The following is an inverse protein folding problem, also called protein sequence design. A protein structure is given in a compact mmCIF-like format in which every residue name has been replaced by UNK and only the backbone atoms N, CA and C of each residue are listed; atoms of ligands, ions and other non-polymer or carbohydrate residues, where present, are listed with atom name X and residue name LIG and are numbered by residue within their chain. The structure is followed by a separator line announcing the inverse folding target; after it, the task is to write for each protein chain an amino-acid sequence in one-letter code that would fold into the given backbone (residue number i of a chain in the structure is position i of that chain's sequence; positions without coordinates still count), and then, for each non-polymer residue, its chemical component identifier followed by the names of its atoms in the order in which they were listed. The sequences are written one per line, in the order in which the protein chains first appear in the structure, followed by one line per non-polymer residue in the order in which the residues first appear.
data_IF_346012103637
#
_entry.id   IF_346012103637
#
_cell.length_a   1.000
_cell.length_b   1.000
_cell.length_c   1.000
_cell.angle_alpha   90.00
_cell.angle_beta   90.00
_cell.angle_gamma   90.00
#
_symmetry.space_group_name_H-M   'P 1'
#
loop_
_entity.id
_entity.type
_entity.pdbx_description
1 polymer ?
#
# COMPACT_ATOMS: atom_id res chain seq x y z
N UNK A 1 -3.01 7.14 -30.67
CA UNK A 1 -1.45 7.73 -30.04
C UNK A 1 -1.28 7.44 -28.43
N UNK A 2 -0.33 6.84 -28.16
CA UNK A 2 -0.26 6.17 -26.73
C UNK A 2 1.09 7.50 -25.83
N UNK A 3 0.01 7.66 -25.40
CA UNK A 3 0.44 8.85 -24.31
C UNK A 3 0.96 8.19 -22.98
N UNK A 4 1.19 6.83 -22.72
CA UNK A 4 1.77 5.88 -21.87
C UNK A 4 3.38 6.40 -21.54
N UNK A 5 3.86 6.91 -20.81
CA UNK A 5 5.11 7.46 -19.90
C UNK A 5 6.12 5.96 -20.64
N UNK A 6 7.29 6.83 -20.92
CA UNK A 6 8.21 5.36 -21.54
C UNK A 6 9.41 5.49 -20.22
N UNK A 7 9.34 6.96 -19.40
CA UNK A 7 10.15 6.84 -18.08
C UNK A 7 9.69 6.32 -16.80
N UNK A 8 8.58 6.75 -16.96
CA UNK A 8 7.93 7.25 -15.21
C UNK A 8 6.70 5.70 -14.81
N UNK A 9 6.87 5.31 -13.93
CA UNK A 9 5.92 4.14 -13.75
C UNK A 9 4.27 4.89 -13.75
N UNK A 10 3.90 3.61 -14.37
CA UNK A 10 2.44 4.22 -14.93
C UNK A 10 2.06 2.57 -14.23
N UNK A 11 0.47 2.39 -13.59
CA UNK A 11 0.03 1.38 -13.98
C UNK A 11 -0.77 0.59 -15.00
N UNK A 12 -0.20 -0.81 -15.36
CA UNK A 12 -1.46 -1.62 -16.37
C UNK A 12 -2.51 -1.05 -16.79
N UNK A 13 -3.10 -1.07 -16.25
CA UNK A 13 -4.32 -0.44 -16.37
C UNK A 13 -5.21 0.93 -15.50
N UNK A 14 -5.86 1.24 -15.39
CA UNK A 14 -7.49 2.02 -14.58
C UNK A 14 -6.71 3.35 -14.08
N UNK A 15 -7.60 3.87 -13.23
CA UNK A 15 -6.89 5.25 -12.85
C UNK A 15 -6.07 4.94 -11.47
N UNK A 16 -4.99 5.88 -11.11
CA UNK A 16 -3.37 6.38 -10.51
C UNK A 16 -3.53 7.75 -10.32
N UNK A 17 -3.24 7.81 -9.01
CA UNK A 17 -2.66 9.33 -8.43
C UNK A 17 -1.20 9.17 -7.76
N UNK A 18 -1.79 9.66 -6.51
CA UNK A 18 -0.74 9.82 -5.55
C UNK A 18 0.08 8.32 -5.19
N UNK A 19 1.67 8.79 -5.33
CA UNK A 19 2.59 7.91 -4.54
C UNK A 19 3.00 7.64 -3.29
N UNK A 20 2.66 6.85 -2.84
CA UNK A 20 2.28 6.23 -1.52
C UNK A 20 3.37 5.44 -1.12
N UNK A 21 4.33 5.48 -0.15
CA UNK A 21 4.71 4.53 0.96
C UNK A 21 6.17 3.82 0.06
N UNK A 22 7.12 4.97 -0.34
CA UNK A 22 8.20 4.59 -1.13
C UNK A 22 9.49 4.30 -0.45
N UNK A 23 9.70 2.89 0.13
CA UNK A 23 10.79 2.11 0.63
C UNK A 23 11.33 1.40 -0.11
N UNK A 24 12.91 1.62 0.34
CA UNK A 24 13.92 0.32 -0.20
C UNK A 24 13.68 -0.61 0.85
N UNK A 25 14.30 -1.83 0.31
CA UNK A 25 14.01 -2.59 1.29
C UNK A 25 14.88 -4.11 0.49
N UNK A 26 16.09 -4.83 1.02
CA UNK A 26 16.67 -5.79 0.41
C UNK A 26 17.21 -5.80 -1.26
N UNK A 27 17.57 -4.56 -1.46
CA UNK A 27 17.94 -4.31 -2.97
C UNK A 27 16.51 -4.19 -3.91
N UNK A 28 15.51 -4.05 -3.53
CA UNK A 28 14.52 -3.23 -4.37
C UNK A 28 13.68 -2.38 -3.64
N UNK A 29 13.46 -1.85 -4.66
CA UNK A 29 12.14 0.07 -4.50
C UNK A 29 10.82 -0.91 -4.35
N UNK A 30 10.56 -0.13 -3.36
CA UNK A 30 8.62 -0.47 -3.36
C UNK A 30 8.12 0.95 -3.63
N UNK A 31 6.95 1.13 -4.46
CA UNK A 31 6.15 2.02 -4.49
C UNK A 31 4.86 1.47 -4.37
N UNK A 32 4.23 1.76 -3.72
CA UNK A 32 2.35 2.29 -3.39
C UNK A 32 1.99 3.26 -4.30
N UNK A 33 0.60 3.68 -4.49
CA UNK A 33 0.25 4.29 -5.17
C UNK A 33 -1.34 4.39 -5.22
N UNK A 34 -2.30 5.26 -4.80
CA UNK A 34 -3.71 5.54 -4.96
C UNK A 34 -3.53 4.69 -6.27
N UNK A 35 -4.77 3.84 -6.51
CA UNK A 35 -5.27 3.24 -7.33
C UNK A 35 -6.90 2.94 -7.41
N UNK A 36 -7.51 2.96 -8.62
CA UNK A 36 -9.13 2.38 -8.48
C UNK A 36 -8.47 1.42 -9.48
N UNK A 37 -8.88 0.25 -9.56
CA UNK A 37 -8.55 -0.95 -9.82
C UNK A 37 -9.77 -1.60 -10.95
N UNK A 38 -11.20 -0.90 -11.13
CA UNK A 38 -12.08 -1.46 -12.27
C UNK A 38 -12.04 -0.18 -13.00
N UNK A 39 -11.58 0.96 -13.20
CA UNK A 39 -12.60 2.07 -13.99
C UNK A 39 -11.19 3.14 -13.96
N UNK A 40 -11.47 3.69 -15.27
CA UNK A 40 -10.18 4.94 -15.78
C UNK A 40 -10.42 6.17 -14.79
N UNK A 41 -11.45 6.28 -14.37
CA UNK A 41 -11.92 7.35 -13.31
C UNK A 41 -11.50 7.22 -12.11
N UNK A 42 -11.67 8.39 -11.28
CA UNK A 42 -11.48 8.27 -9.87
C UNK A 42 -12.68 7.38 -9.16
N UNK A 43 -12.36 6.63 -8.26
CA UNK A 43 -13.29 5.76 -7.40
C UNK A 43 -13.10 5.34 -6.30
N UNK A 44 -13.49 3.97 -5.77
CA UNK A 44 -12.96 3.71 -4.34
C UNK A 44 -11.51 3.37 -4.56
N UNK A 45 -10.59 3.80 -3.33
CA UNK A 45 -9.24 3.96 -4.04
C UNK A 45 -8.80 2.80 -2.71
N UNK A 46 -7.88 2.20 -3.55
CA UNK A 46 -7.11 1.13 -2.49
C UNK A 46 -5.67 1.61 -2.94
N UNK A 47 -4.61 0.57 -2.15
CA UNK A 47 -2.79 0.91 -2.47
C UNK A 47 -2.84 -0.12 -3.67
N UNK A 48 -2.53 -0.12 -5.10
CA UNK A 48 -1.13 -0.55 -5.74
C UNK A 48 -0.22 -1.00 -5.18
N UNK A 49 0.18 -1.82 -5.78
CA UNK A 49 1.80 -1.79 -5.26
C UNK A 49 2.84 -2.20 -6.32
N UNK A 50 3.58 -1.69 -6.78
CA UNK A 50 4.64 -1.31 -7.96
C UNK A 50 6.09 -2.29 -6.95
N UNK A 51 7.13 -3.37 -7.71
CA UNK A 51 8.76 -2.60 -6.85
C UNK A 51 9.64 -2.77 -8.08
N UNK A 52 10.60 -2.04 -8.10
CA UNK A 52 11.36 -1.94 -8.98
C UNK A 52 13.47 -2.23 -8.56
N UNK A 53 13.98 -2.69 -9.44
CA UNK A 53 15.74 -2.56 -8.91
C UNK A 53 16.38 -1.60 -9.41
N UNK A 54 15.96 -0.97 -9.91
CA UNK A 54 16.60 0.45 -10.30
C UNK A 54 15.50 1.56 -11.00
N UNK A 55 14.20 1.73 -10.53
CA UNK A 55 13.44 2.86 -10.94
C UNK A 55 13.28 2.69 -11.85
N UNK A 56 13.68 2.20 -13.27
CA UNK A 56 13.21 2.46 -14.51
C UNK A 56 12.20 1.20 -14.94
N UNK A 57 12.67 -0.17 -14.51
CA UNK A 57 11.72 -0.99 -14.52
C UNK A 57 10.68 -1.23 -13.57
N UNK A 58 9.84 -1.37 -13.55
CA UNK A 58 8.76 -2.11 -12.61
C UNK A 58 8.03 -2.85 -12.96
N UNK A 59 7.50 -3.97 -12.10
CA UNK A 59 6.84 -5.18 -11.58
C UNK A 59 5.80 -4.55 -10.58
N UNK A 60 4.15 -4.94 -11.45
CA UNK A 60 3.20 -4.55 -10.42
C UNK A 60 2.76 -5.82 -9.84
N UNK A 61 2.19 -5.65 -8.50
CA UNK A 61 2.66 -7.07 -7.40
C UNK A 61 0.65 -6.85 -7.14
N UNK A 62 0.00 -7.50 -6.61
CA UNK A 62 -0.87 -7.81 -6.23
C UNK A 62 -1.74 -6.30 -5.40
N UNK A 63 -2.96 -5.88 -5.27
CA UNK A 63 -3.24 -4.96 -4.88
C UNK A 63 -2.95 -5.13 -3.29
N UNK A 64 -2.25 -3.89 -2.66
CA UNK A 64 -1.76 -4.04 -1.09
C UNK A 64 -2.49 -3.98 -0.14
N UNK A 65 -3.42 -2.73 -0.69
CA UNK A 65 -4.72 -2.66 0.58
C UNK A 65 -5.85 -2.03 -0.20
N UNK A 66 -7.14 -2.95 0.42
CA UNK A 66 -8.23 -2.75 0.06
C UNK A 66 -9.03 -2.07 0.42
N UNK A 67 -10.28 -1.81 0.41
CA UNK A 67 -11.41 -0.68 1.01
C UNK A 67 -11.66 -1.85 2.25
N UNK A 68 -12.26 -0.99 3.31
CA UNK A 68 -13.07 -1.74 3.95
C UNK A 68 -14.09 -1.06 4.63
N UNK A 69 -14.51 -1.45 6.32
CA UNK A 69 -15.69 -0.52 6.82
C UNK A 69 -15.19 0.61 7.50
N UNK A 70 -13.96 0.55 7.67
CA UNK A 70 -13.02 2.40 8.14
C UNK A 70 -12.76 2.92 6.53
N UNK A 71 -13.16 2.65 5.66
CA UNK A 71 -13.84 3.63 4.28
C UNK A 71 -12.94 2.55 3.26
N UNK A 72 -12.53 4.08 2.04
CA UNK A 72 -11.85 3.99 1.33
C UNK A 72 -9.85 4.29 1.99
N UNK A 73 -8.72 3.89 0.91
CA UNK A 73 -7.45 4.03 1.47
C UNK A 73 -7.23 5.50 0.44
N UNK A 74 -6.90 6.22 1.53
CA UNK A 74 -6.44 7.22 1.27
C UNK A 74 -4.84 7.33 1.03
N UNK A 75 -4.09 8.56 1.28
CA UNK A 75 -2.40 8.24 1.00
C UNK A 75 -2.24 8.09 1.91
N UNK A 76 -0.83 8.27 2.46
CA UNK A 76 0.29 7.44 3.67
C UNK A 76 1.43 6.89 3.09
N UNK A 77 2.49 6.61 4.07
CA UNK A 77 3.65 6.29 4.01
C UNK A 77 4.08 4.86 4.08
N UNK A 78 5.20 4.35 4.06
CA UNK A 78 5.49 2.87 4.90
C UNK A 78 7.08 2.93 5.61
N UNK A 79 7.13 2.02 6.96
CA UNK A 79 8.49 2.17 7.17
C UNK A 79 8.56 0.86 7.45
N UNK A 80 10.22 0.44 7.45
CA UNK A 80 10.57 -0.72 7.18
C UNK A 80 11.21 -1.05 8.74
N UNK A 81 10.21 -1.78 9.65
CA UNK A 81 10.53 -2.15 11.20
C UNK A 81 11.50 -2.73 11.25
N UNK A 82 13.34 -3.32 10.42
CA UNK A 82 14.02 -3.19 11.21
C UNK A 82 14.43 -4.41 11.86
N UNK A 83 14.03 -3.85 13.39
CA UNK A 83 14.15 -4.33 14.56
C UNK A 83 13.01 -4.91 15.30
N UNK A 84 11.69 -5.04 14.25
CA UNK A 84 10.65 -5.21 15.11
C UNK A 84 10.44 -4.83 16.25
N UNK A 85 10.32 -3.28 16.66
CA UNK A 85 10.26 -2.65 17.95
C UNK A 85 8.33 -2.66 17.71
N UNK A 86 7.96 -2.74 16.52
CA UNK A 86 6.53 -2.15 17.06
C UNK A 86 6.04 -3.79 17.24
N UNK A 87 6.54 -4.74 17.15
CA UNK A 87 6.51 -6.29 17.82
C UNK A 87 5.07 -6.85 16.45
N UNK A 88 5.13 -5.74 15.43
CA UNK A 88 4.21 -6.59 14.34
C UNK A 88 4.46 -7.59 13.32
N UNK A 89 6.27 -8.15 13.67
CA UNK A 89 6.49 -8.81 13.29
C UNK A 89 6.72 -9.90 13.59
N UNK A 90 6.97 -11.18 12.98
CA UNK A 90 7.63 -12.37 13.83
C UNK A 90 8.89 -12.66 14.33
N UNK A 91 8.71 -13.55 15.78
CA UNK A 91 10.13 -13.60 16.06
C UNK A 91 10.70 -14.86 15.85
N UNK A 92 12.04 -14.92 16.24
CA UNK A 92 12.77 -16.23 16.02
C UNK A 92 11.79 -17.37 16.66
N UNK A 93 12.12 -18.55 16.38
CA UNK A 93 12.07 -19.47 17.18
C UNK A 93 13.16 -20.47 16.67
N UNK A 94 14.48 -20.04 17.72
CA UNK A 94 15.17 -21.62 17.29
C UNK A 94 15.10 -22.84 17.26
N UNK A 95 14.45 -23.18 18.27
CA UNK A 95 14.21 -25.11 18.04
C UNK A 95 13.66 -25.00 17.45
N UNK A 96 13.02 -24.13 16.22
CA UNK A 96 12.34 -25.01 15.16
C UNK A 96 12.68 -24.18 13.87
N UNK A 97 14.27 -24.30 13.97
CA UNK A 97 15.08 -22.91 12.75
C UNK A 97 14.58 -22.03 12.77
N UNK A 98 13.79 -21.13 12.60
CA UNK A 98 12.56 -20.42 12.26
C UNK A 98 12.96 -18.85 12.24
N UNK A 99 14.06 -18.54 11.77
CA UNK A 99 13.63 -16.81 11.73
C UNK A 99 12.84 -15.81 11.51
N UNK A 100 12.81 -15.09 12.17
CA UNK A 100 11.85 -13.74 12.56
C UNK A 100 11.76 -13.28 11.25
N UNK A 101 10.41 -12.46 10.65
CA UNK A 101 10.49 -11.51 10.05
C UNK A 101 9.93 -9.98 10.37
N UNK A 102 11.09 -9.40 10.08
CA UNK A 102 10.47 -7.45 10.34
C UNK A 102 9.30 -7.08 9.20
N UNK A 103 8.69 -6.42 9.42
CA UNK A 103 7.48 -5.87 9.54
C UNK A 103 7.55 -4.50 8.55
N UNK A 104 7.09 -4.22 7.32
CA UNK A 104 6.71 -3.54 6.58
C UNK A 104 5.75 -2.88 7.15
N UNK A 105 5.08 -1.40 7.03
CA UNK A 105 4.07 -0.98 8.12
C UNK A 105 3.86 0.02 7.09
N UNK A 106 2.65 0.09 6.92
CA UNK A 106 1.68 1.17 6.23
C UNK A 106 1.10 2.23 6.96
N UNK A 107 1.07 3.23 7.08
CA UNK A 107 0.19 4.23 7.42
C UNK A 107 -0.34 5.46 6.54
N UNK A 108 -1.72 5.05 7.03
CA UNK A 108 -2.60 5.68 5.87
C UNK A 108 -3.82 6.02 6.43
N UNK A 109 -4.78 6.98 5.46
CA UNK A 109 -5.72 7.70 6.16
C UNK A 109 -6.84 6.94 5.42
N UNK A 110 -7.43 5.90 6.08
CA UNK A 110 -9.09 5.83 6.14
C UNK A 110 -10.05 6.51 5.80
N UNK A 111 -10.80 6.93 4.71
CA UNK A 111 -11.49 7.84 4.22
C UNK A 111 -12.88 7.23 4.40
N UNK A 112 -14.08 7.37 5.21
CA UNK A 112 -15.12 6.88 5.55
C UNK A 112 -16.09 7.70 4.95
N UNK A 113 -17.15 8.15 4.17
CA UNK A 113 -18.40 8.82 3.90
C UNK A 113 -19.45 7.94 4.19
N UNK A 114 -20.30 8.75 4.87
CA UNK A 114 -22.06 8.42 5.56
C UNK A 114 -22.56 9.40 5.21
N UNK A 115 -24.26 9.29 5.41
CA UNK A 115 -24.88 10.30 5.12
C UNK A 115 -25.82 9.96 5.95
N UNK A 116 -25.96 11.30 6.64
CA UNK A 116 -26.98 11.32 8.16
C UNK A 116 -27.98 12.60 7.80
N UNK A 117 -29.41 11.85 7.77
CA UNK A 117 -30.39 12.86 7.25
C UNK A 117 -30.45 13.74 6.08
N UNK A 118 -29.87 12.75 4.60
CA UNK A 118 -29.77 13.08 3.72
C UNK A 118 -28.01 14.47 3.20
N UNK A 119 -27.55 14.30 4.21
CA UNK A 119 -26.39 15.27 4.68
C UNK A 119 -25.04 14.52 4.38
N UNK A 120 -24.51 14.75 3.40
CA UNK A 120 -22.97 13.97 3.29
C UNK A 120 -22.07 13.99 4.58
N UNK A 121 -21.57 13.41 5.50
CA UNK A 121 -20.99 13.32 6.64
C UNK A 121 -19.24 12.56 5.79
N UNK A 122 -17.95 13.06 6.38
CA UNK A 122 -16.91 12.13 6.26
C UNK A 122 -16.26 12.63 7.21
N UNK A 123 -15.65 11.44 7.74
CA UNK A 123 -14.65 10.36 8.77
C UNK A 123 -13.39 10.31 7.92
N UNK A 124 -12.13 10.72 8.40
CA UNK A 124 -10.89 10.98 8.11
C UNK A 124 -9.47 10.30 9.37
N UNK A 125 -9.04 9.08 9.41
CA UNK A 125 -8.70 8.36 10.39
C UNK A 125 -7.44 8.01 10.28
N UNK A 126 -6.43 7.78 10.82
CA UNK A 126 -4.88 7.26 10.40
C UNK A 126 -5.45 5.49 11.08
N UNK A 127 -5.12 5.02 9.94
CA UNK A 127 -4.98 3.42 9.84
C UNK A 127 -3.60 2.87 9.77
N UNK A 128 -3.54 1.66 10.18
CA UNK A 128 -2.26 1.15 10.30
C UNK A 128 -1.92 0.25 9.52
N UNK A 129 -1.70 -0.96 8.57
CA UNK A 129 -1.44 -2.61 8.28
C UNK A 129 -0.19 -2.64 7.94
N UNK A 130 0.39 -3.70 7.89
CA UNK A 130 2.10 -4.40 8.07
C UNK A 130 1.40 -5.82 7.02
N UNK A 131 2.94 -6.11 7.26
CA UNK A 131 3.50 -7.32 6.05
C UNK A 131 4.66 -7.81 6.65
N UNK A 132 4.91 -8.99 6.71
CA UNK A 132 5.96 -9.17 6.68
C UNK A 132 6.74 -10.38 5.75
N UNK A 133 5.71 -10.15 4.38
CA UNK A 133 6.04 -10.83 3.20
C UNK A 133 6.34 -9.74 2.21
N UNK A 134 6.01 -8.77 2.51
CA UNK A 134 6.34 -7.71 1.58
C UNK A 134 5.66 -7.14 0.59
N UNK A 135 4.29 -8.22 0.51
CA UNK A 135 3.04 -8.16 -0.23
C UNK A 135 1.87 -8.17 0.21
N UNK A 136 1.60 -9.30 0.75
CA UNK A 136 -0.22 -9.28 1.47
C UNK A 136 0.07 -8.23 2.88
N UNK A 137 -0.90 -7.39 3.27
CA UNK A 137 -1.01 -6.43 4.24
C UNK A 137 -2.02 -7.08 4.90
N UNK A 138 -2.38 -7.17 6.26
CA UNK A 138 -3.20 -7.12 7.71
C UNK A 138 -3.08 -6.02 8.18
N UNK A 139 -4.62 -5.62 8.71
CA UNK A 139 -4.98 -4.49 8.94
C UNK A 139 -4.84 -5.01 10.76
#
# INVERSE_FOLDING_TARGET
MNYRPKVHFSAKKNWINDPNGMVYIDGQYHLFFQHYPHAMNWGPMHWGHAVSRDLLHWEELPIALYPDELGLIFSGSCVFDKENISGLGSVDIPMLGVKGKAPLIAMYTSHLVTFENGERKSLEQQSIAYSTDLVHFEK
#
